data_IF_840407895146
#
_entry.id   IF_840407895146
#
_cell.length_a   1.000
_cell.length_b   1.000
_cell.length_c   1.000
_cell.angle_alpha   90.00
_cell.angle_beta   90.00
_cell.angle_gamma   90.00
#
_symmetry.space_group_name_H-M   'P 1'
#
loop_
_entity.id
_entity.type
_entity.pdbx_description
1 polymer ?
#
# COMPACT_ATOMS: atom_id res chain seq x y z
N UNK A 1 -22.23 2.65 7.87
CA UNK A 1 -21.12 3.48 9.15
C UNK A 1 -19.95 3.16 9.03
N UNK A 2 -18.93 3.87 8.92
CA UNK A 2 -17.70 3.95 8.57
C UNK A 2 -16.93 3.26 9.68
N UNK A 3 -16.34 2.39 9.93
CA UNK A 3 -15.42 1.71 11.33
C UNK A 3 -14.26 2.68 11.64
N UNK A 4 -13.54 2.27 12.82
CA UNK A 4 -12.23 3.13 13.01
C UNK A 4 -11.24 2.65 12.38
N UNK A 5 -11.44 1.09 11.62
CA UNK A 5 -9.98 0.45 10.71
C UNK A 5 -10.25 1.17 9.45
N UNK A 6 -11.33 1.28 8.68
CA UNK A 6 -11.55 1.93 7.85
C UNK A 6 -11.30 3.27 7.61
N UNK A 7 -11.04 4.12 8.62
CA UNK A 7 -10.73 5.60 8.84
C UNK A 7 -9.31 5.54 8.96
N UNK A 8 -8.58 4.93 9.25
CA UNK A 8 -7.06 4.43 9.76
C UNK A 8 -6.30 3.96 8.49
N UNK A 9 -6.94 3.52 7.56
CA UNK A 9 -6.80 2.37 6.60
C UNK A 9 -6.66 3.81 5.59
N UNK A 10 -7.81 4.91 5.11
CA UNK A 10 -8.23 6.00 4.82
C UNK A 10 -6.59 7.22 5.16
N UNK A 11 -6.50 7.13 5.84
CA UNK A 11 -5.49 7.94 6.61
C UNK A 11 -4.25 7.32 6.19
N UNK A 12 -3.81 6.50 6.42
CA UNK A 12 -2.42 6.03 6.39
C UNK A 12 -2.40 6.11 4.94
N UNK A 13 -3.53 5.84 3.84
CA UNK A 13 -3.37 5.45 2.77
C UNK A 13 -2.82 7.10 2.05
N UNK A 14 -3.77 8.23 2.34
CA UNK A 14 -3.33 9.51 2.21
C UNK A 14 -1.28 9.94 2.01
N UNK A 15 -1.44 9.13 3.42
CA UNK A 15 -0.11 9.56 4.11
C UNK A 15 0.83 8.90 2.93
N UNK A 16 0.71 7.76 2.23
CA UNK A 16 1.47 6.82 1.18
C UNK A 16 1.42 8.21 -0.07
N UNK A 17 0.08 8.56 -0.09
CA UNK A 17 -0.09 9.23 -1.97
C UNK A 17 1.15 10.64 -1.45
N UNK A 18 1.40 10.68 -0.55
CA UNK A 18 1.95 12.10 -0.53
C UNK A 18 3.71 11.88 -0.44
N UNK A 19 4.14 11.18 0.04
CA UNK A 19 5.33 10.61 -0.01
C UNK A 19 5.72 9.51 -1.41
N UNK A 20 7.29 10.59 -1.72
CA UNK A 20 7.47 9.63 -2.80
C UNK A 20 8.53 8.33 -2.66
N UNK A 21 8.72 8.42 -1.13
CA UNK A 21 9.70 6.83 -0.64
C UNK A 21 9.01 6.97 0.70
N UNK A 22 7.67 5.98 0.60
CA UNK A 22 7.11 5.45 1.51
C UNK A 22 8.14 4.52 2.62
N UNK A 23 7.64 4.74 3.99
CA UNK A 23 8.38 4.14 4.93
C UNK A 23 8.17 2.93 5.05
N UNK A 24 9.18 1.80 5.35
CA UNK A 24 8.80 0.24 5.39
C UNK A 24 7.66 0.31 6.74
N UNK A 25 7.87 1.19 7.46
CA UNK A 25 6.62 1.13 8.85
C UNK A 25 5.46 1.38 8.42
N UNK A 26 4.96 2.27 7.73
CA UNK A 26 3.51 3.04 7.54
C UNK A 26 3.31 1.65 5.91
N UNK A 27 3.73 1.63 5.14
CA UNK A 27 3.93 0.11 3.93
C UNK A 27 3.05 -0.83 5.43
N UNK A 28 4.24 -1.63 6.48
CA UNK A 28 3.49 -2.84 7.57
C UNK A 28 2.20 -2.40 7.80
N UNK A 29 1.68 -0.95 8.26
CA UNK A 29 0.86 -0.88 9.20
C UNK A 29 -0.42 -1.00 8.08
N UNK A 30 -0.46 -0.66 6.73
CA UNK A 30 -1.31 -0.60 5.83
C UNK A 30 -1.82 -2.32 5.73
N UNK A 31 -1.03 -2.88 5.83
CA UNK A 31 -1.07 -4.44 5.35
C UNK A 31 -1.63 -5.22 6.72
N UNK A 32 -1.39 -4.23 7.71
CA UNK A 32 -2.16 -4.97 8.65
C UNK A 32 -3.30 -4.55 8.73
N UNK A 33 -4.07 -3.45 8.23
CA UNK A 33 -5.65 -3.37 8.26
C UNK A 33 -6.20 -3.64 7.06
N UNK A 34 -5.22 -4.28 5.93
CA UNK A 34 -6.20 -4.70 5.28
C UNK A 34 -7.39 -5.57 5.59
N UNK A 35 -8.48 -5.18 5.07
CA UNK A 35 -9.73 -6.17 5.50
C UNK A 35 -10.28 -7.05 4.14
N UNK A 36 -10.01 -6.43 2.98
CA UNK A 36 -10.98 -5.98 1.87
C UNK A 36 -10.43 -6.06 0.76
N UNK A 37 -11.25 -7.11 0.02
CA UNK A 37 -10.02 -7.36 -1.85
C UNK A 37 -9.83 -5.74 -1.95
N UNK A 38 -11.27 -4.71 -1.89
CA UNK A 38 -10.71 -3.59 -2.53
C UNK A 38 -9.81 -2.44 -1.94
N UNK A 39 -10.14 -3.09 -0.55
CA UNK A 39 -8.38 -2.36 0.06
C UNK A 39 -7.29 -2.73 -0.56
N UNK A 40 -7.08 -4.21 -1.07
CA UNK A 40 -6.49 -4.58 -0.94
C UNK A 40 -5.88 -4.00 -2.45
N UNK A 41 -6.56 -4.00 -3.20
CA UNK A 41 -6.35 -3.36 -4.50
C UNK A 41 -6.11 -2.27 -4.66
N UNK A 42 -6.86 -1.38 -4.38
CA UNK A 42 -6.29 0.11 -3.93
C UNK A 42 -4.92 0.24 -3.52
N UNK A 43 -4.18 -0.53 -2.14
CA UNK A 43 -2.85 -0.42 -1.84
C UNK A 43 -2.17 -0.70 -3.03
N UNK A 44 -2.35 -1.84 -3.67
CA UNK A 44 -1.58 -2.05 -5.00
C UNK A 44 -1.60 -1.46 -5.86
N UNK A 45 -2.22 -0.52 -6.08
CA UNK A 45 -2.34 0.29 -7.00
C UNK A 45 -1.70 1.10 -6.67
N UNK A 46 -0.82 1.71 -5.21
CA UNK A 46 -0.22 2.48 -5.19
C UNK A 46 1.66 2.28 -5.58
N UNK A 47 1.42 0.36 -4.82
CA UNK A 47 2.59 0.24 -5.26
C UNK A 47 3.24 0.06 -6.24
N UNK A 48 2.21 -0.36 -7.36
CA UNK A 48 2.38 -0.55 -8.90
C UNK A 48 2.60 1.35 -9.24
N UNK A 49 1.92 2.21 -8.78
CA UNK A 49 2.68 3.53 -9.52
C UNK A 49 3.87 3.57 -8.87
N UNK A 50 4.31 3.45 -7.67
CA UNK A 50 5.17 4.12 -7.11
C UNK A 50 6.81 3.25 -8.22
N UNK A 51 6.61 1.86 -8.19
CA UNK A 51 7.69 1.32 -9.14
C UNK A 51 7.77 1.62 -10.44
N UNK A 52 6.54 1.65 -11.24
CA UNK A 52 6.07 2.29 -12.23
C UNK A 52 6.94 3.17 -12.74
N UNK A 53 6.95 4.36 -11.56
CA UNK A 53 7.35 5.78 -11.90
C UNK A 53 8.79 6.01 -11.55
N UNK A 54 9.34 4.44 -10.73
CA UNK A 54 10.82 4.77 -10.49
C UNK A 54 11.62 4.29 -11.28
N UNK A 55 13.06 4.92 -11.22
CA UNK A 55 13.74 4.50 -12.79
C UNK A 55 14.83 2.35 -11.63
N UNK A 56 14.89 3.12 -10.71
CA UNK A 56 15.21 1.81 -10.06
C UNK A 56 14.47 1.40 -8.58
N UNK A 57 13.48 0.78 -9.24
CA UNK A 57 12.25 0.44 -8.16
C UNK A 57 13.07 0.17 -6.61
N UNK A 58 12.80 0.19 -5.28
CA UNK A 58 13.32 -0.71 -3.97
C UNK A 58 12.99 -1.92 -4.29
N UNK A 59 14.01 -2.79 -3.51
CA UNK A 59 13.27 -4.47 -3.87
C UNK A 59 12.30 -4.64 -2.67
N UNK A 60 12.33 -3.53 -1.06
CA UNK A 60 11.38 -4.29 -0.70
C UNK A 60 9.67 -3.69 -1.55
N UNK A 61 9.68 -3.03 -2.12
CA UNK A 61 8.51 -2.73 -3.09
C UNK A 61 8.34 -3.85 -3.85
N UNK A 62 9.35 -3.80 -4.56
CA UNK A 62 9.13 -5.01 -5.58
C UNK A 62 8.92 -6.80 -4.78
N UNK A 63 9.20 -6.72 -3.49
CA UNK A 63 8.95 -8.00 -2.49
C UNK A 63 7.70 -8.17 -2.51
N UNK A 64 6.91 -6.97 -1.67
CA UNK A 64 5.70 -6.91 -1.49
C UNK A 64 4.53 -6.77 -2.41
N UNK A 65 5.48 -5.96 -3.93
CA UNK A 65 3.90 -6.53 -4.99
C UNK A 65 4.31 -7.98 -5.36
N UNK A 66 5.37 -9.11 -5.25
CA UNK A 66 5.50 -10.52 -5.30
C UNK A 66 4.71 -11.14 -4.46
N UNK A 67 4.59 -10.54 -3.49
CA UNK A 67 3.82 -11.41 -2.29
C UNK A 67 2.38 -11.25 -2.54
N UNK A 68 1.90 -9.91 -2.49
CA UNK A 68 0.63 -9.41 -2.38
C UNK A 68 -0.45 -10.09 -3.92
N UNK A 69 0.41 -9.74 -5.26
CA UNK A 69 -0.35 -10.16 -6.40
C UNK A 69 -1.30 -11.05 -6.31
N UNK A 70 -0.59 -12.17 -6.30
CA UNK A 70 -1.30 -13.52 -6.43
C UNK A 70 -2.83 -13.23 -5.26
N UNK A 71 -3.00 -12.80 -5.11
CA UNK A 71 -3.80 -12.61 -3.70
C UNK A 71 -5.23 -11.71 -4.20
N UNK A 72 -4.74 -10.96 -5.59
CA UNK A 72 -6.09 -10.48 -6.30
C UNK A 72 -6.09 -10.97 -7.77
#
# INVERSE_FOLDING_TARGET
MANAQNRYFEILMDQVREVQYPSVEILDRIERTLESRDQLEEYMGILFERVESCEYPSKQLLDRLERLAPLV
#
